data_IF_333710549887
#
_entry.id   IF_333710549887
#
_cell.length_a   1.000
_cell.length_b   1.000
_cell.length_c   1.000
_cell.angle_alpha   90.00
_cell.angle_beta   90.00
_cell.angle_gamma   90.00
#
_symmetry.space_group_name_H-M   'P 1'
#
loop_
_entity.id
_entity.type
_entity.pdbx_description
1 polymer ?
#
# COMPACT_ATOMS: atom_id res chain seq x y z
N UNK A 1 35.21 -14.69 7.92
CA UNK A 1 34.25 -15.04 8.99
C UNK A 1 33.47 -13.62 8.22
N UNK A 2 33.50 -12.83 7.05
CA UNK A 2 32.81 -11.94 7.02
C UNK A 2 31.73 -11.70 5.97
N UNK A 3 31.37 -12.87 5.01
CA UNK A 3 30.56 -12.48 3.99
C UNK A 3 28.86 -13.23 4.69
N UNK A 4 28.81 -13.78 5.69
CA UNK A 4 27.79 -13.90 6.35
C UNK A 4 26.82 -13.10 6.48
N UNK A 5 27.39 -11.99 7.71
CA UNK A 5 26.86 -10.69 8.12
C UNK A 5 26.57 -9.51 7.26
N UNK A 6 27.08 -9.81 6.04
CA UNK A 6 26.51 -9.27 4.39
C UNK A 6 25.15 -9.89 4.20
N UNK A 7 25.39 -10.72 3.77
CA UNK A 7 24.05 -11.46 3.43
C UNK A 7 22.57 -11.41 4.22
N UNK A 8 23.01 -11.64 5.68
CA UNK A 8 21.95 -11.26 6.36
C UNK A 8 21.66 -9.90 6.62
N UNK A 9 22.25 -8.69 6.02
CA UNK A 9 21.86 -7.50 6.21
C UNK A 9 20.69 -7.23 5.01
N UNK A 10 21.37 -7.74 3.33
CA UNK A 10 20.52 -7.44 2.63
C UNK A 10 19.08 -8.35 2.51
N UNK A 11 18.81 -9.51 3.58
CA UNK A 11 17.52 -10.13 3.74
C UNK A 11 16.59 -9.13 4.19
N UNK A 12 16.90 -8.39 5.34
CA UNK A 12 16.17 -7.71 5.95
C UNK A 12 15.99 -6.26 5.71
N UNK A 13 17.03 -6.03 4.81
CA UNK A 13 16.31 -4.79 4.17
C UNK A 13 15.31 -5.08 2.75
N UNK A 14 15.49 -6.10 1.72
CA UNK A 14 14.84 -6.90 1.19
C UNK A 14 13.20 -6.87 1.73
N UNK A 15 13.00 -7.47 2.86
CA UNK A 15 11.93 -7.83 3.15
C UNK A 15 11.39 -6.45 3.71
N UNK A 16 11.78 -5.20 4.15
CA UNK A 16 11.05 -3.85 4.25
C UNK A 16 10.35 -3.12 3.10
N UNK A 17 10.74 -3.59 1.85
CA UNK A 17 10.47 -3.13 0.61
C UNK A 17 9.20 -3.56 0.16
N UNK A 18 8.61 -5.05 0.59
CA UNK A 18 7.22 -5.46 0.07
C UNK A 18 6.34 -5.38 1.15
N UNK A 19 6.27 -4.73 2.27
CA UNK A 19 5.30 -4.81 3.05
C UNK A 19 4.96 -3.60 3.73
N UNK A 20 4.20 -2.84 2.28
CA UNK A 20 3.22 -1.73 2.31
C UNK A 20 1.72 -1.79 1.79
N UNK A 21 0.89 -1.50 2.62
CA UNK A 21 -0.39 -1.05 1.80
C UNK A 21 -0.97 -0.11 2.25
N UNK A 22 -1.81 0.14 1.20
CA UNK A 22 -2.44 1.71 1.06
C UNK A 22 -3.79 1.61 2.34
N UNK A 23 -3.62 2.51 3.24
CA UNK A 23 -5.06 2.78 4.15
C UNK A 23 -5.38 4.35 3.91
N UNK A 24 -6.86 4.56 4.60
CA UNK A 24 -7.76 5.54 4.46
C UNK A 24 -8.19 6.50 5.69
N UNK A 25 -7.89 7.84 5.69
CA UNK A 25 -8.40 8.45 6.86
C UNK A 25 -10.10 8.45 6.52
N UNK A 26 -10.94 7.96 6.42
CA UNK A 26 -12.39 7.57 6.27
C UNK A 26 -13.25 8.46 6.35
N UNK A 27 -12.99 9.37 7.92
CA UNK A 27 -13.93 10.67 7.88
C UNK A 27 -13.76 11.89 6.87
N UNK A 28 -12.51 11.62 6.07
CA UNK A 28 -12.03 13.08 4.81
C UNK A 28 -12.57 12.22 3.56
N UNK A 29 -13.04 11.15 3.61
CA UNK A 29 -13.11 10.76 2.05
C UNK A 29 -14.44 11.60 1.78
N UNK A 30 -14.33 12.06 0.67
CA UNK A 30 -15.40 12.36 -0.24
C UNK A 30 -16.21 11.50 -1.52
N UNK A 31 -15.64 10.26 -1.55
CA UNK A 31 -15.95 9.25 -2.44
C UNK A 31 -15.61 9.43 -4.08
N UNK A 32 -15.11 10.81 -4.42
CA UNK A 32 -14.92 11.32 -5.74
C UNK A 32 -14.29 10.25 -6.99
N UNK A 33 -13.90 9.20 -6.62
CA UNK A 33 -13.42 8.39 -7.33
C UNK A 33 -12.04 8.41 -7.78
N UNK A 34 -11.50 9.70 -8.30
CA UNK A 34 -10.39 9.44 -9.04
C UNK A 34 -9.37 9.15 -8.48
N UNK A 35 -8.66 7.84 -7.36
CA UNK A 35 -8.00 6.82 -6.71
C UNK A 35 -8.53 5.54 -7.75
N UNK A 36 -9.34 5.15 -7.48
CA UNK A 36 -9.85 4.00 -8.34
C UNK A 36 -9.80 4.53 -10.13
N UNK A 37 -10.44 5.79 -10.65
CA UNK A 37 -9.26 5.91 -11.85
C UNK A 37 -8.18 5.85 -11.92
N UNK A 38 -7.84 6.30 -10.98
CA UNK A 38 -6.11 6.37 -11.34
C UNK A 38 -5.10 5.13 -11.31
N UNK A 39 -5.84 3.80 -10.77
CA UNK A 39 -5.53 2.73 -10.66
C UNK A 39 -5.00 1.61 -12.06
N UNK A 40 -3.78 1.97 -12.05
CA UNK A 40 -3.65 0.84 -13.41
C UNK A 40 -3.93 -0.28 -13.43
N UNK A 41 -4.48 -0.74 -12.33
CA UNK A 41 -4.97 -2.64 -12.56
C UNK A 41 -6.46 -2.64 -12.23
N UNK A 42 -7.12 -1.45 -11.90
CA UNK A 42 -8.62 -1.03 -11.75
C UNK A 42 -9.01 -1.59 -10.39
N UNK A 43 -8.18 -1.28 -9.36
CA UNK A 43 -8.66 -1.77 -7.63
C UNK A 43 -9.79 -0.61 -7.46
N UNK A 44 -10.99 -0.80 -7.14
CA UNK A 44 -11.85 -0.10 -6.83
C UNK A 44 -11.06 0.57 -4.87
N UNK A 45 -10.04 1.25 -4.75
CA UNK A 45 -9.52 1.82 -3.92
C UNK A 45 -10.58 2.77 -3.22
N UNK A 46 -11.44 3.23 -3.98
CA UNK A 46 -12.57 4.57 -3.45
C UNK A 46 -13.48 4.14 -2.62
N UNK A 47 -13.66 2.45 -2.68
CA UNK A 47 -14.20 1.50 -1.67
C UNK A 47 -13.79 1.34 -1.09
N UNK A 48 -12.34 1.20 -0.73
CA UNK A 48 -11.41 0.72 0.16
C UNK A 48 -11.42 1.77 1.45
N UNK A 49 -11.37 3.04 0.84
CA UNK A 49 -11.25 4.23 1.30
C UNK A 49 -12.72 4.57 1.89
N UNK A 50 -13.78 4.51 1.48
CA UNK A 50 -15.29 5.11 1.91
C UNK A 50 -15.24 3.67 3.50
N UNK A 51 -14.70 2.62 3.38
CA UNK A 51 -15.02 1.45 4.18
C UNK A 51 -14.18 1.59 5.48
N UNK A 52 -12.87 2.20 5.37
CA UNK A 52 -12.23 2.42 6.66
C UNK A 52 -11.10 1.48 6.16
N UNK A 53 -11.21 0.23 5.17
CA UNK A 53 -10.67 -0.92 5.18
C UNK A 53 -8.84 -0.49 4.07
N UNK A 54 -8.05 -1.22 4.79
CA UNK A 54 -6.58 -1.12 3.90
C UNK A 54 -6.76 -1.70 2.18
N UNK A 55 -6.24 -1.23 1.70
CA UNK A 55 -6.37 -2.08 0.15
C UNK A 55 -5.88 -3.11 -0.05
N UNK A 56 -6.47 -3.97 0.81
CA UNK A 56 -5.84 -6.05 0.69
C UNK A 56 -6.43 -6.36 -0.59
N UNK A 57 -5.57 -6.24 -1.42
CA UNK A 57 -5.62 -6.76 -3.01
C UNK A 57 -4.41 -7.69 -3.16
N UNK A 58 -4.06 -8.84 -3.81
CA UNK A 58 -3.18 -9.53 -4.27
C UNK A 58 -2.42 -9.00 -5.40
N UNK A 59 -3.00 -8.23 -6.69
CA UNK A 59 -2.66 -7.66 -7.08
C UNK A 59 -1.91 -6.10 -7.58
N UNK A 60 -2.46 -5.45 -5.95
CA UNK A 60 -1.46 -3.75 -5.84
C UNK A 60 -0.71 -4.30 -5.48
N UNK A 61 0.41 -3.17 -6.92
CA UNK A 61 1.62 -3.15 -7.13
C UNK A 61 2.06 -1.88 -6.54
N UNK A 62 1.22 -1.85 -4.96
CA UNK A 62 2.25 -0.53 -4.41
C UNK A 62 2.67 0.57 -4.83
N UNK A 63 2.54 0.81 -5.96
CA UNK A 63 2.92 2.16 -7.23
C UNK A 63 2.13 3.42 -6.44
N UNK A 64 1.77 3.68 -5.52
CA UNK A 64 1.10 5.05 -4.86
C UNK A 64 0.27 5.57 -5.51
N UNK A 65 -0.01 5.42 -7.46
CA UNK A 65 -0.83 6.47 -7.78
C UNK A 65 -2.20 6.90 -7.22
N UNK A 66 -2.71 6.20 -6.49
CA UNK A 66 -4.11 6.60 -6.04
C UNK A 66 -3.92 7.29 -4.57
N UNK A 67 -2.70 6.93 -3.78
CA UNK A 67 -2.08 8.04 -2.69
C UNK A 67 -1.68 9.28 -3.51
N UNK A 68 -0.98 9.54 -4.66
CA UNK A 68 -0.30 10.60 -5.09
C UNK A 68 -1.43 11.77 -5.98
N UNK A 69 -3.01 10.88 -6.67
CA UNK A 69 -4.02 11.82 -7.12
C UNK A 69 -4.84 11.88 -6.05
N UNK A 70 -4.86 11.87 -4.82
CA UNK A 70 -5.91 11.65 -3.73
C UNK A 70 -6.23 13.19 -3.88
N UNK A 71 -6.97 13.79 -4.37
CA UNK A 71 -7.03 15.10 -3.98
C UNK A 71 -7.72 15.79 -2.51
N UNK A 72 -8.21 14.85 -2.06
CA UNK A 72 -8.33 15.29 -0.28
C UNK A 72 -7.09 14.61 0.69
N UNK A 73 -6.09 14.11 0.37
CA UNK A 73 -5.00 13.57 0.50
C UNK A 73 -5.18 12.39 1.96
N UNK A 74 -6.23 11.73 1.53
CA UNK A 74 -6.54 10.84 2.47
C UNK A 74 -6.21 9.28 2.73
N UNK A 75 -5.31 8.81 1.73
CA UNK A 75 -4.46 7.77 1.18
C UNK A 75 -3.26 7.65 2.05
N UNK A 76 -2.72 7.08 2.20
CA UNK A 76 -1.25 6.60 2.85
C UNK A 76 -0.78 5.37 3.19
N UNK A 77 0.32 5.53 2.83
CA UNK A 77 0.91 4.24 2.94
C UNK A 77 1.36 3.46 4.36
N UNK A 78 1.08 1.96 5.15
CA UNK A 78 1.00 1.90 6.30
C UNK A 78 1.88 0.43 5.97
N UNK A 79 2.65 0.11 7.26
CA UNK A 79 3.68 -1.20 6.98
C UNK A 79 2.93 -2.31 7.23
N UNK A 80 2.29 -3.41 6.32
CA UNK A 80 1.68 -4.52 7.26
C UNK A 80 2.69 -5.46 7.36
N UNK A 81 1.63 -6.24 7.98
CA UNK A 81 2.15 -7.77 7.92
C UNK A 81 1.65 -9.05 7.72
N UNK A 82 0.70 -9.00 6.57
CA UNK A 82 0.12 -9.60 5.62
C UNK A 82 1.06 -10.50 4.99
N UNK A 83 2.10 -10.46 4.34
CA UNK A 83 3.18 -11.15 4.08
C UNK A 83 4.03 -11.36 5.28
N UNK A 84 3.41 -11.94 6.03
CA UNK A 84 4.06 -12.76 7.33
C UNK A 84 4.39 -14.23 7.43
N UNK A 85 4.82 -14.82 6.54
CA UNK A 85 4.80 -16.46 6.22
C UNK A 85 4.87 -17.12 4.92
N UNK A 86 5.57 -16.77 4.24
CA UNK A 86 5.98 -17.96 3.74
C UNK A 86 7.54 -18.82 4.11
#
# INVERSE_FOLDING_TARGET
>A
MGFKRLFHQEKTKRQTLVTGQVVSETARCVQCGVCSFSCPINIDVRRHAWLGQPVEDSHCLTCGECVKRCPRGVLSFERTHIFKGA
#
